data_IF_644593132676
#
_entry.id   IF_644593132676
#
_cell.length_a   1.000
_cell.length_b   1.000
_cell.length_c   1.000
_cell.angle_alpha   90.00
_cell.angle_beta   90.00
_cell.angle_gamma   90.00
#
_symmetry.space_group_name_H-M   'P 1'
#
loop_
_entity.id
_entity.type
_entity.pdbx_description
1 polymer ?
#
# COMPACT_ATOMS: atom_id res chain seq x y z
N UNK A 1 -27.59 -7.62 7.25
CA UNK A 1 -26.94 -8.21 7.14
C UNK A 1 -26.26 -8.18 6.29
N UNK A 2 -24.41 -8.62 6.38
CA UNK A 2 -23.21 -8.32 6.08
C UNK A 2 -22.84 -9.98 5.47
N UNK A 3 -22.92 -10.26 4.45
CA UNK A 3 -22.22 -11.68 4.55
C UNK A 3 -20.60 -11.25 3.83
N UNK A 4 -20.03 -12.01 4.38
CA UNK A 4 -18.24 -12.23 4.31
C UNK A 4 -18.07 -12.51 3.21
N UNK A 5 -16.99 -11.87 2.25
CA UNK A 5 -16.37 -12.23 1.19
C UNK A 5 -15.74 -13.03 1.18
N UNK A 6 -15.43 -13.61 2.05
CA UNK A 6 -14.09 -14.99 2.45
C UNK A 6 -15.02 -16.33 2.44
N UNK A 7 -15.97 -16.41 3.99
CA UNK A 7 -16.35 -17.48 3.82
C UNK A 7 -17.99 -18.13 3.43
N UNK A 8 -18.63 -16.74 3.25
CA UNK A 8 -19.51 -16.55 2.92
C UNK A 8 -21.10 -16.44 4.27
N UNK A 9 -20.61 -16.43 5.60
CA UNK A 9 -21.46 -16.26 6.48
C UNK A 9 -22.09 -14.95 6.59
N UNK A 10 -23.20 -15.06 6.73
CA UNK A 10 -24.15 -13.48 6.81
C UNK A 10 -24.08 -13.44 8.37
N UNK A 11 -23.75 -11.98 8.42
CA UNK A 11 -23.34 -11.48 10.07
C UNK A 11 -23.99 -10.34 10.52
N UNK A 12 -24.21 -9.29 11.74
CA UNK A 12 -25.33 -8.64 11.76
C UNK A 12 -24.58 -7.57 10.93
N UNK A 13 -25.41 -6.45 11.17
CA UNK A 13 -24.95 -5.43 10.16
C UNK A 13 -24.53 -4.36 11.32
N UNK A 14 -23.40 -3.53 11.08
CA UNK A 14 -22.31 -3.25 11.89
C UNK A 14 -21.23 -3.86 12.17
N UNK A 15 -21.46 -5.38 12.22
CA UNK A 15 -20.21 -6.44 12.24
C UNK A 15 -18.73 -5.83 11.69
N UNK A 16 -18.07 -5.92 13.12
CA UNK A 16 -16.85 -4.91 12.29
C UNK A 16 -15.60 -6.17 12.24
N UNK A 17 -15.91 -7.75 12.38
CA UNK A 17 -15.32 -8.78 12.21
C UNK A 17 -16.60 -9.92 11.93
N UNK A 18 -15.70 -10.77 10.75
CA UNK A 18 -16.60 -12.20 10.90
C UNK A 18 -16.86 -12.88 11.96
N UNK A 19 -18.62 -13.58 12.26
CA UNK A 19 -17.88 -14.53 13.42
C UNK A 19 -17.91 -15.62 13.29
N UNK A 20 -17.75 -16.17 11.82
CA UNK A 20 -17.58 -17.43 11.30
C UNK A 20 -15.74 -18.11 11.13
N UNK A 21 -15.11 -16.63 11.15
CA UNK A 21 -13.99 -16.58 10.16
C UNK A 21 -12.88 -15.59 10.73
N UNK A 22 -13.31 -14.63 11.81
CA UNK A 22 -12.59 -13.03 11.46
C UNK A 22 -12.66 -12.52 11.08
N UNK A 23 -12.72 -12.52 9.59
CA UNK A 23 -12.03 -11.86 8.78
C UNK A 23 -12.96 -10.39 9.20
N UNK A 24 -12.39 -9.30 8.53
CA UNK A 24 -12.78 -7.96 8.64
C UNK A 24 -13.66 -7.88 7.75
N UNK A 25 -14.81 -6.84 8.19
CA UNK A 25 -15.78 -6.62 7.41
C UNK A 25 -15.62 -5.32 7.26
N UNK A 26 -16.23 -4.74 5.67
CA UNK A 26 -15.98 -3.69 4.92
C UNK A 26 -17.61 -2.97 5.84
N UNK A 27 -16.66 -2.27 6.80
CA UNK A 27 -17.99 -0.97 7.20
C UNK A 27 -18.73 -0.42 6.04
N UNK A 28 -19.25 -0.54 5.62
CA UNK A 28 -20.38 0.52 4.72
C UNK A 28 -21.21 1.24 5.53
N UNK A 29 -20.67 1.79 6.14
CA UNK A 29 -21.71 3.08 7.05
C UNK A 29 -22.41 3.95 5.74
N UNK A 30 -23.69 4.02 6.29
CA UNK A 30 -24.75 5.32 5.72
C UNK A 30 -24.08 6.65 6.64
N UNK A 31 -23.48 7.61 5.46
CA UNK A 31 -23.47 8.97 5.87
C UNK A 31 -23.94 10.07 5.13
N UNK A 32 -24.56 10.95 4.98
CA UNK A 32 -24.88 11.89 4.73
C UNK A 32 -24.25 13.16 3.67
N UNK A 33 -23.78 13.43 2.09
CA UNK A 33 -23.49 14.48 2.07
C UNK A 33 -23.30 15.64 2.69
N UNK A 34 -22.35 16.46 3.37
CA UNK A 34 -22.68 17.65 3.71
C UNK A 34 -22.29 18.85 3.20
N UNK A 35 -22.74 18.96 1.42
CA UNK A 35 -23.06 19.69 0.69
C UNK A 35 -24.45 19.40 -0.28
N UNK A 36 -25.19 18.25 0.11
CA UNK A 36 -26.25 18.23 -0.70
C UNK A 36 -27.36 17.17 -0.16
N UNK A 37 -26.98 16.36 1.45
CA UNK A 37 -27.88 15.59 1.93
C UNK A 37 -28.22 14.04 1.58
N UNK A 38 -27.96 14.10 0.38
CA UNK A 38 -28.05 12.53 -0.23
C UNK A 38 -26.97 11.53 0.52
N UNK A 39 -27.94 10.31 0.89
CA UNK A 39 -26.89 9.28 1.37
C UNK A 39 -25.82 8.75 1.06
N UNK A 40 -24.79 8.64 1.23
CA UNK A 40 -23.30 8.21 0.78
C UNK A 40 -22.80 7.01 1.53
N UNK A 41 -21.73 6.26 0.91
CA UNK A 41 -20.87 5.05 1.71
C UNK A 41 -20.31 5.88 2.17
N UNK A 42 -19.38 5.53 4.03
CA UNK A 42 -18.24 5.91 4.10
C UNK A 42 -16.69 6.50 3.88
N UNK A 43 -16.78 5.25 2.53
CA UNK A 43 -15.55 5.07 1.54
C UNK A 43 -15.79 5.36 0.77
N UNK A 44 -16.83 6.27 0.01
CA UNK A 44 -16.99 6.82 -1.44
C UNK A 44 -16.12 8.31 -1.25
N UNK A 45 -15.07 8.30 -2.28
CA UNK A 45 -14.28 9.64 -2.18
C UNK A 45 -15.17 10.62 -2.67
N UNK A 46 -16.56 10.63 -3.71
CA UNK A 46 -17.43 11.71 -4.08
C UNK A 46 -18.67 11.30 -3.88
N UNK A 47 -19.06 12.41 -3.43
CA UNK A 47 -20.65 12.07 -3.46
C UNK A 47 -21.30 12.15 -5.11
N UNK A 48 -21.97 10.65 -5.61
CA UNK A 48 -22.75 10.35 -6.76
C UNK A 48 -23.81 11.83 -7.40
N UNK A 49 -24.51 12.07 -6.02
CA UNK A 49 -25.43 12.73 -6.43
C UNK A 49 -25.04 14.58 -7.16
N UNK A 50 -24.34 15.04 -6.14
CA UNK A 50 -23.93 16.31 -6.25
C UNK A 50 -22.61 16.55 -6.45
N UNK A 51 -21.11 15.80 -6.74
CA UNK A 51 -20.29 15.60 -6.82
C UNK A 51 -18.88 15.89 -6.24
N UNK A 52 -19.64 16.46 -5.04
CA UNK A 52 -18.72 17.09 -3.70
C UNK A 52 -17.76 15.70 -2.93
N UNK A 53 -16.36 16.36 -2.88
CA UNK A 53 -15.54 15.83 -2.65
C UNK A 53 -15.29 15.14 -1.15
N UNK A 54 -16.10 14.24 -0.52
CA UNK A 54 -15.82 13.53 0.83
C UNK A 54 -14.99 13.29 1.60
N UNK A 55 -13.68 13.71 1.21
CA UNK A 55 -12.06 13.18 1.65
C UNK A 55 -11.70 14.34 2.11
N UNK A 56 -12.18 15.52 1.82
CA UNK A 56 -11.85 16.73 2.61
C UNK A 56 -12.44 17.11 3.53
N UNK A 57 -13.96 16.83 3.69
CA UNK A 57 -14.83 16.58 4.80
C UNK A 57 -14.19 16.27 6.51
N UNK A 58 -13.87 15.31 5.43
CA UNK A 58 -13.14 14.32 7.54
C UNK A 58 -11.87 15.12 7.90
N UNK A 59 -11.66 15.77 7.27
CA UNK A 59 -10.15 16.37 7.88
C UNK A 59 -10.29 17.72 8.62
N UNK A 60 -11.72 18.62 8.51
CA UNK A 60 -11.88 19.59 9.05
C UNK A 60 -12.32 20.33 10.19
N UNK A 61 -13.22 18.79 10.96
CA UNK A 61 -13.92 18.84 11.73
C UNK A 61 -13.00 18.88 13.41
N UNK A 62 -12.25 19.44 13.42
CA UNK A 62 -11.64 19.45 15.09
C UNK A 62 -10.75 21.18 14.97
N UNK A 63 -11.39 21.88 15.01
CA UNK A 63 -11.45 23.13 16.13
C UNK A 63 -12.36 23.94 16.83
N UNK A 64 -12.69 23.84 17.94
CA UNK A 64 -13.52 25.15 18.31
C UNK A 64 -13.07 26.37 18.10
N UNK A 65 -14.28 27.34 17.97
CA UNK A 65 -14.12 28.88 17.92
C UNK A 65 -13.37 29.31 18.98
N UNK A 66 -12.28 29.96 19.13
CA UNK A 66 -11.82 31.48 19.68
C UNK A 66 -11.52 32.45 19.40
N UNK A 67 -12.55 33.48 19.62
CA UNK A 67 -12.33 34.73 18.70
C UNK A 67 -10.77 35.66 19.15
N UNK A 68 -10.16 36.31 18.38
CA UNK A 68 -9.24 36.98 19.04
C UNK A 68 -9.42 38.57 19.19
N UNK A 69 -9.55 38.89 21.02
CA UNK A 69 -9.04 40.51 21.49
C UNK A 69 -8.59 40.47 21.64
N UNK A 70 -7.94 42.17 22.23
CA UNK A 70 -6.88 42.78 22.79
C UNK A 70 -5.08 42.19 22.44
N UNK A 71 -4.82 43.06 21.67
CA UNK A 71 -3.13 43.15 21.71
C UNK A 71 -3.05 44.32 22.22
N UNK A 72 -1.68 44.15 23.11
CA UNK A 72 -0.94 44.79 24.04
C UNK A 72 0.45 44.39 23.51
N UNK A 73 1.41 45.18 23.19
CA UNK A 73 2.96 44.60 23.14
C UNK A 73 3.46 46.07 24.26
N UNK A 74 4.76 45.14 24.55
CA UNK A 74 5.86 45.74 25.39
C UNK A 74 6.85 46.02 24.77
N UNK A 75 7.97 47.30 24.42
CA UNK A 75 9.18 47.26 24.14
C UNK A 75 9.69 48.44 25.18
N UNK A 76 11.26 48.37 24.95
CA UNK A 76 12.14 49.34 25.26
C UNK A 76 13.02 48.17 26.57
N UNK A 77 13.61 47.55 27.09
CA UNK A 77 15.28 47.79 27.37
C UNK A 77 15.61 48.16 28.71
N UNK A 78 16.78 48.34 28.94
CA UNK A 78 17.68 47.26 30.21
C UNK A 78 18.17 48.15 31.50
N UNK A 79 18.74 47.18 31.88
CA UNK A 79 19.39 47.71 33.31
C UNK A 79 20.04 46.84 34.15
N UNK A 80 21.16 47.00 34.60
CA UNK A 80 22.27 45.56 34.98
C UNK A 80 22.40 45.49 36.38
N UNK A 81 23.71 44.50 37.33
CA UNK A 81 23.98 44.77 38.30
C UNK A 81 22.81 43.51 38.87
N UNK A 82 23.45 42.57 39.80
CA UNK A 82 24.88 42.28 40.16
C UNK A 82 25.16 41.00 40.85
N UNK A 83 25.58 39.98 40.62
CA UNK A 83 26.45 39.06 41.78
C UNK A 83 26.09 37.82 42.52
N UNK A 84 26.75 37.34 43.14
CA UNK A 84 26.65 36.08 44.40
C UNK A 84 25.11 35.22 44.36
N UNK A 85 25.58 33.70 44.53
CA UNK A 85 25.73 32.60 45.05
C UNK A 85 26.40 32.62 46.04
N UNK A 86 26.03 31.51 47.36
CA UNK A 86 25.48 30.45 47.15
C UNK A 86 24.46 29.80 48.01
N UNK A 87 23.91 28.63 48.16
CA UNK A 87 24.26 27.46 49.02
C UNK A 87 22.40 27.06 50.19
N UNK A 88 22.56 26.19 49.78
CA UNK A 88 21.91 24.86 50.89
C UNK A 88 20.27 24.82 51.25
N UNK A 89 20.55 23.66 50.73
CA UNK A 89 19.78 22.65 52.04
C UNK A 89 18.12 22.41 52.35
N UNK A 90 17.24 21.46 52.63
CA UNK A 90 16.56 21.09 53.41
C UNK A 90 15.16 22.00 53.33
N UNK A 91 13.42 21.50 53.19
CA UNK A 91 13.14 20.17 53.87
C UNK A 91 11.99 19.09 53.14
N UNK A 92 11.36 18.26 53.14
CA UNK A 92 10.77 17.71 53.51
C UNK A 92 9.11 18.47 53.57
N UNK A 93 7.94 17.91 53.01
CA UNK A 93 7.17 17.33 53.72
C UNK A 93 6.14 16.87 52.71
N UNK A 94 5.42 15.45 53.14
CA UNK A 94 4.49 14.82 52.64
C UNK A 94 3.19 15.01 53.06
N UNK A 95 1.77 14.87 51.43
CA UNK A 95 0.81 14.26 51.70
C UNK A 95 -0.01 13.96 50.78
N UNK A 96 -0.41 12.53 50.45
CA UNK A 96 -1.98 12.04 50.94
C UNK A 96 -3.14 12.95 50.43
N UNK A 97 -3.86 12.90 49.80
CA UNK A 97 -4.81 10.96 49.75
C UNK A 97 -5.24 10.44 48.30
N UNK A 98 -6.09 9.21 49.39
CA UNK A 98 -7.11 8.89 47.73
C UNK A 98 -8.49 9.47 47.50
N UNK A 99 -9.60 9.08 46.87
CA UNK A 99 -9.96 7.85 46.56
C UNK A 99 -10.64 7.25 45.61
N UNK A 100 -10.80 6.11 44.87
CA UNK A 100 -12.43 5.26 44.78
C UNK A 100 -13.43 5.32 44.03
N UNK A 101 -13.72 4.50 42.87
CA UNK A 101 -15.04 3.77 42.60
C UNK A 101 -16.05 4.79 42.21
N UNK A 102 -17.15 4.18 41.57
CA UNK A 102 -17.70 3.19 40.63
C UNK A 102 -19.32 3.39 39.93
N UNK A 103 -19.85 2.60 39.51
CA UNK A 103 -20.36 1.60 39.32
C UNK A 103 -21.29 1.12 37.86
N UNK A 104 -21.83 -0.25 37.66
CA UNK A 104 -22.59 -0.48 36.88
C UNK A 104 -24.05 -0.30 36.28
N UNK A 105 -25.19 -0.50 35.42
CA UNK A 105 -26.19 -0.93 36.07
C UNK A 105 -26.94 -1.25 34.55
N UNK A 106 -28.14 -2.12 34.63
CA UNK A 106 -28.71 -2.27 33.17
C UNK A 106 -30.43 -1.40 33.69
N UNK A 107 -31.61 -2.37 32.66
CA UNK A 107 -31.44 -3.03 31.28
C UNK A 107 -33.13 -2.79 31.07
N UNK A 108 -33.41 -3.57 29.54
CA UNK A 108 -34.64 -3.56 29.08
C UNK A 108 -35.59 -1.93 28.24
N UNK A 109 -36.27 -1.84 27.48
CA UNK A 109 -37.81 -2.63 27.30
C UNK A 109 -38.09 -3.12 25.97
N UNK A 110 -39.19 -3.54 25.27
CA UNK A 110 -40.25 -3.80 24.03
C UNK A 110 -40.64 -2.79 23.33
N UNK A 111 -41.34 -3.18 22.31
CA UNK A 111 -41.74 -2.34 21.30
C UNK A 111 -42.77 -2.88 19.46
N UNK A 112 -43.82 -3.19 19.84
CA UNK A 112 -44.26 -4.12 18.55
C UNK A 112 -44.94 -3.27 17.99
N UNK A 113 -45.10 -3.61 16.42
CA UNK A 113 -45.55 -3.57 15.47
C UNK A 113 -45.39 -3.32 13.25
N UNK A 114 -46.39 -4.68 13.56
CA UNK A 114 -45.89 -4.69 11.56
C UNK A 114 -47.30 -4.23 10.80
N UNK A 115 -46.76 -4.41 9.27
CA UNK A 115 -47.67 -4.46 8.25
C UNK A 115 -47.43 -4.91 6.85
N UNK A 116 -47.56 -5.12 5.71
CA UNK A 116 -47.62 -6.05 4.59
C UNK A 116 -48.05 -5.87 3.12
N UNK A 117 -47.45 -6.63 2.20
CA UNK A 117 -48.42 -6.57 0.86
C UNK A 117 -47.63 -5.11 -0.16
N UNK A 118 -47.97 -5.00 -1.16
CA UNK A 118 -47.64 -6.34 -2.38
C UNK A 118 -46.80 -6.46 -3.62
N UNK A 119 -46.40 -7.15 -4.41
CA UNK A 119 -46.19 -7.70 -5.78
C UNK A 119 -46.31 -6.51 -6.66
N UNK A 120 -45.63 -7.02 -8.04
CA UNK A 120 -45.08 -6.26 -9.23
C UNK A 120 -44.00 -5.78 -9.55
N UNK A 121 -43.43 -5.57 -10.77
CA UNK A 121 -43.51 -6.78 -11.61
C UNK A 121 -42.11 -6.22 -12.87
N UNK A 122 -41.78 -7.20 -13.53
CA UNK A 122 -40.79 -7.66 -14.31
C UNK A 122 -41.24 -6.43 -16.08
N UNK A 123 -40.29 -5.98 -16.14
CA UNK A 123 -40.08 -6.18 -17.65
C UNK A 123 -38.14 -5.58 -17.86
N UNK A 124 -37.47 -6.30 -18.37
CA UNK A 124 -36.90 -7.23 -19.98
C UNK A 124 -37.71 -6.19 -21.00
N UNK A 125 -36.32 -5.55 -21.39
CA UNK A 125 -35.89 -5.13 -22.78
C UNK A 125 -34.30 -5.53 -23.13
N UNK A 126 -34.78 -6.26 -24.42
CA UNK A 126 -33.77 -6.89 -24.94
C UNK A 126 -32.79 -5.58 -25.88
N UNK A 127 -31.77 -6.10 -26.90
CA UNK A 127 -30.71 -5.22 -27.58
C UNK A 127 -29.95 -4.25 -27.15
N UNK A 128 -28.44 -3.90 -28.44
CA UNK A 128 -28.43 -4.68 -29.22
C UNK A 128 -26.64 -4.91 -29.28
N UNK A 129 -25.86 -6.24 -30.19
CA UNK A 129 -24.99 -6.15 -30.34
C UNK A 129 -24.46 -5.89 -31.69
N UNK A 130 -23.15 -5.61 -31.58
CA UNK A 130 -22.05 -5.55 -32.89
C UNK A 130 -20.91 -5.80 -32.08
N UNK A 131 -20.37 -6.52 -32.94
CA UNK A 131 -18.80 -6.61 -32.70
C UNK A 131 -18.39 -6.82 -34.18
N UNK A 132 -17.14 -6.09 -34.41
CA UNK A 132 -16.80 -5.87 -35.51
C UNK A 132 -15.89 -7.28 -36.10
N UNK A 133 -15.80 -7.56 -37.23
CA UNK A 133 -16.09 -9.35 -37.90
C UNK A 133 -14.45 -9.45 -38.55
N UNK A 134 -13.97 -10.32 -38.23
CA UNK A 134 -13.27 -11.39 -38.76
C UNK A 134 -13.19 -11.64 -40.55
N UNK A 135 -12.63 -10.85 -41.15
CA UNK A 135 -12.55 -11.41 -42.41
C UNK A 135 -10.81 -11.41 -43.23
N UNK A 136 -10.03 -12.22 -43.08
CA UNK A 136 -10.01 -13.08 -44.28
C UNK A 136 -8.82 -12.57 -45.73
N UNK A 137 -7.89 -12.56 -45.51
CA UNK A 137 -6.88 -12.72 -46.59
C UNK A 137 -5.63 -13.50 -46.42
N UNK A 138 -6.08 -14.56 -46.98
CA UNK A 138 -4.84 -15.25 -47.68
C UNK A 138 -4.96 -15.32 -49.39
N UNK A 139 -4.41 -16.83 -49.31
CA UNK A 139 -3.90 -16.58 -50.86
C UNK A 139 -3.15 -15.73 -52.09
N UNK A 140 -1.94 -15.62 -52.00
CA UNK A 140 -0.73 -15.45 -53.11
C UNK A 140 -0.25 -16.46 -52.91
N UNK A 141 0.24 -17.44 -53.87
CA UNK A 141 0.64 -18.75 -53.88
C UNK A 141 1.99 -18.65 -54.83
N UNK A 142 3.14 -19.87 -54.68
CA UNK A 142 3.83 -20.10 -55.82
C UNK A 142 4.54 -19.77 -56.88
N UNK A 143 6.13 -19.34 -57.38
CA UNK A 143 6.23 -19.63 -58.49
C UNK A 143 7.79 -18.83 -57.80
N UNK A 144 9.16 -19.60 -58.30
CA UNK A 144 9.34 -20.45 -58.84
C UNK A 144 11.15 -20.84 -58.78
N UNK A 145 11.40 -22.13 -59.20
CA UNK A 145 12.83 -22.10 -58.61
C UNK A 145 13.79 -21.94 -60.19
N UNK A 146 15.33 -22.12 -59.92
CA UNK A 146 16.10 -22.40 -60.80
C UNK A 146 17.17 -21.51 -61.00
N UNK A 147 18.49 -20.83 -60.15
CA UNK A 147 19.96 -21.59 -60.69
C UNK A 147 20.75 -20.53 -62.18
N UNK A 148 21.71 -20.89 -62.51
CA UNK A 148 22.90 -21.44 -61.48
C UNK A 148 24.05 -20.74 -61.19
N UNK A 149 24.83 -21.61 -60.25
CA UNK A 149 26.46 -21.73 -60.00
C UNK A 149 27.13 -20.03 -60.69
N UNK A 150 28.03 -20.21 -59.88
CA UNK A 150 29.26 -19.25 -59.99
C UNK A 150 30.39 -19.79 -58.49
N UNK A 151 31.67 -20.22 -59.60
CA UNK A 151 32.43 -20.95 -59.16
C UNK A 151 33.63 -19.82 -58.32
N UNK A 152 34.04 -19.76 -57.21
CA UNK A 152 35.19 -18.67 -56.26
C UNK A 152 35.52 -19.56 -55.32
N UNK A 153 36.80 -19.86 -55.02
CA UNK A 153 37.56 -20.99 -54.04
C UNK A 153 38.71 -20.43 -53.39
N UNK A 154 38.10 -20.72 -51.66
CA UNK A 154 39.02 -20.49 -50.83
C UNK A 154 39.25 -19.12 -50.13
N UNK A 155 40.22 -19.20 -48.97
CA UNK A 155 40.20 -19.93 -48.20
C UNK A 155 39.18 -19.25 -46.58
N UNK A 156 39.27 -20.10 -45.32
CA UNK A 156 39.61 -19.79 -43.94
C UNK A 156 39.01 -18.56 -43.79
N UNK A 157 37.93 -18.26 -43.09
CA UNK A 157 37.39 -18.13 -41.68
C UNK A 157 36.67 -18.81 -41.36
N UNK A 158 36.88 -19.79 -40.18
CA UNK A 158 35.34 -20.34 -39.42
C UNK A 158 34.54 -18.85 -38.57
N UNK A 159 33.76 -19.09 -39.12
CA UNK A 159 33.06 -18.03 -37.78
C UNK A 159 32.92 -19.00 -36.88
N UNK A 160 33.69 -18.44 -35.66
CA UNK A 160 33.99 -19.19 -34.17
C UNK A 160 32.81 -19.22 -33.68
N UNK A 161 31.75 -20.45 -33.48
CA UNK A 161 30.11 -20.54 -32.48
C UNK A 161 30.72 -19.73 -31.34
N UNK A 162 30.18 -18.49 -31.29
CA UNK A 162 30.50 -17.23 -30.22
C UNK A 162 28.77 -18.08 -29.61
N UNK A 163 28.29 -18.78 -28.87
CA UNK A 163 27.47 -19.55 -27.81
C UNK A 163 26.98 -18.19 -27.19
N UNK A 164 26.31 -17.52 -27.76
CA UNK A 164 24.95 -16.75 -26.98
C UNK A 164 24.59 -17.30 -25.65
N UNK A 165 25.54 -17.78 -24.62
CA UNK A 165 25.69 -18.13 -23.33
C UNK A 165 25.14 -16.83 -22.74
N UNK A 166 23.62 -16.77 -22.86
CA UNK A 166 23.15 -15.92 -21.56
C UNK A 166 23.99 -16.17 -20.29
N UNK A 167 24.86 -15.43 -19.78
CA UNK A 167 25.22 -14.80 -17.83
C UNK A 167 23.68 -14.29 -17.63
N UNK A 168 22.89 -15.44 -16.89
CA UNK A 168 21.59 -14.91 -16.65
C UNK A 168 22.39 -14.79 -14.88
N UNK A 169 22.29 -13.26 -15.08
CA UNK A 169 23.07 -12.62 -13.69
C UNK A 169 21.65 -13.00 -12.90
N UNK A 170 22.35 -13.74 -11.57
CA UNK A 170 21.10 -13.71 -10.03
C UNK A 170 21.25 -12.47 -9.52
N UNK A 171 20.01 -12.16 -9.11
CA UNK A 171 20.05 -11.25 -8.31
C UNK A 171 19.58 -11.52 -7.06
N UNK A 172 20.14 -11.01 -6.01
CA UNK A 172 20.07 -11.35 -4.32
C UNK A 172 19.54 -9.77 -3.44
N UNK A 173 18.91 -10.14 -2.59
CA UNK A 173 19.32 -8.96 -1.05
C UNK A 173 19.97 -9.63 0.08
N UNK A 174 21.06 -8.85 0.35
CA UNK A 174 21.39 -9.38 1.93
C UNK A 174 20.82 -8.54 2.22
N UNK A 175 20.39 -9.20 3.56
CA UNK A 175 19.91 -8.30 4.48
C UNK A 175 21.01 -7.91 5.65
N UNK A 176 21.23 -6.54 5.76
CA UNK A 176 22.24 -6.19 6.47
C UNK A 176 22.67 -6.30 7.80
N UNK A 177 21.22 -6.63 8.60
CA UNK A 177 21.31 -6.70 9.96
C UNK A 177 21.92 -7.99 10.35
N UNK A 178 21.40 -9.30 9.59
CA UNK A 178 21.86 -10.65 9.72
C UNK A 178 22.37 -11.35 8.58
N UNK A 179 23.10 -10.43 7.85
CA UNK A 179 23.73 -11.32 6.58
C UNK A 179 22.83 -11.94 6.25
N UNK A 180 21.47 -12.41 6.31
CA UNK A 180 21.02 -13.39 5.28
C UNK A 180 21.03 -12.57 4.11
N UNK A 181 20.80 -13.99 2.85
CA UNK A 181 21.19 -13.39 1.70
C UNK A 181 20.13 -14.55 0.88
N UNK A 182 18.97 -13.24 0.52
CA UNK A 182 17.37 -13.77 0.20
C UNK A 182 17.97 -13.80 -1.87
N UNK A 183 17.91 -15.04 -2.59
CA UNK A 183 17.76 -14.71 -4.16
C UNK A 183 16.35 -14.22 -4.18
N UNK A 184 16.37 -13.08 -5.19
CA UNK A 184 15.17 -12.97 -6.18
C UNK A 184 14.70 -13.67 -7.20
N UNK A 185 13.49 -14.12 -7.12
CA UNK A 185 13.34 -15.03 -8.21
C UNK A 185 13.23 -14.79 -9.62
N UNK A 186 14.36 -14.91 -10.62
CA UNK A 186 13.99 -14.50 -11.57
C UNK A 186 13.39 -15.08 -13.06
N UNK A 187 12.83 -16.03 -12.56
CA UNK A 187 11.84 -16.19 -12.74
C UNK A 187 10.37 -15.76 -13.31
N UNK A 188 10.50 -14.95 -12.41
CA UNK A 188 9.23 -13.63 -11.96
C UNK A 188 9.59 -12.86 -12.89
N UNK A 189 8.28 -11.89 -13.33
CA UNK A 189 8.47 -10.46 -14.07
C UNK A 189 8.07 -9.61 -12.67
N UNK A 190 7.45 -10.09 -11.95
CA UNK A 190 7.20 -9.10 -10.41
C UNK A 190 7.42 -9.91 -9.43
N UNK A 191 8.10 -9.51 -8.28
CA UNK A 191 8.90 -10.21 -6.95
C UNK A 191 8.07 -9.36 -5.81
N UNK A 192 7.22 -9.60 -5.39
CA UNK A 192 6.32 -8.87 -3.87
C UNK A 192 7.00 -9.12 -2.82
N UNK A 193 7.51 -8.14 -2.62
CA UNK A 193 8.16 -8.16 -1.12
C UNK A 193 7.12 -7.17 0.08
N UNK A 194 7.06 -7.99 1.19
CA UNK A 194 6.22 -7.67 2.72
C UNK A 194 5.82 -8.43 3.14
N UNK A 195 5.14 -9.23 4.00
CA UNK A 195 4.56 -9.56 5.28
C UNK A 195 3.67 -10.78 4.78
N UNK A 196 2.91 -11.92 5.40
CA UNK A 196 2.64 -12.86 4.16
C UNK A 196 0.89 -12.30 5.07
N UNK A 197 0.14 -12.21 3.87
CA UNK A 197 -1.52 -11.75 4.02
C UNK A 197 -2.05 -12.53 2.77
N UNK A 198 -3.04 -12.17 2.75
CA UNK A 198 -4.59 -13.20 2.02
C UNK A 198 -5.17 -12.39 0.63
N UNK A 199 -4.17 -11.79 0.51
CA UNK A 199 -4.87 -11.29 -1.07
C UNK A 199 -3.60 -11.41 -1.91
N UNK A 200 -1.97 -10.97 -1.71
CA UNK A 200 -1.10 -11.22 -2.42
C UNK A 200 -0.18 -11.63 -1.80
N UNK A 201 -0.08 -12.78 -1.34
CA UNK A 201 1.12 -13.55 -1.21
C UNK A 201 2.49 -12.92 -1.28
N UNK A 202 3.38 -12.56 -0.49
CA UNK A 202 4.64 -11.47 -0.74
C UNK A 202 5.87 -13.62 -1.07
N UNK A 203 5.89 -13.06 -2.21
CA UNK A 203 7.78 -13.56 -3.07
C UNK A 203 9.11 -13.62 -2.28
N UNK A 204 9.07 -12.96 -1.58
CA UNK A 204 10.17 -12.27 -0.56
C UNK A 204 9.20 -12.05 0.86
N UNK A 205 8.99 -13.14 1.84
CA UNK A 205 8.28 -12.98 2.86
C UNK A 205 9.70 -11.89 3.98
N UNK A 206 9.69 -11.08 4.38
CA UNK A 206 10.66 -9.84 5.47
C UNK A 206 9.76 -9.92 7.05
N UNK A 207 8.80 -11.57 7.05
CA UNK A 207 8.36 -11.21 8.62
C UNK A 207 9.32 -11.91 9.78
N UNK A 208 10.37 -12.83 9.47
CA UNK A 208 10.77 -13.33 10.07
C UNK A 208 12.86 -12.21 10.44
N UNK A 209 12.54 -10.94 9.94
CA UNK A 209 13.32 -10.06 9.69
C UNK A 209 13.70 -9.76 11.23
N UNK A 210 14.27 -8.80 12.12
CA UNK A 210 14.34 -8.32 13.47
C UNK A 210 13.97 -7.12 12.69
N UNK A 211 12.52 -5.98 13.67
CA UNK A 211 12.00 -4.98 13.47
C UNK A 211 10.66 -4.94 12.39
N UNK A 212 10.56 -5.89 11.62
CA UNK A 212 9.60 -6.49 10.54
C UNK A 212 8.35 -5.93 10.88
N UNK A 213 7.77 -5.40 12.19
CA UNK A 213 6.71 -4.44 12.34
C UNK A 213 6.37 -3.55 11.25
N UNK A 214 7.86 -3.12 11.38
CA UNK A 214 7.39 -1.16 10.32
C UNK A 214 7.32 -1.69 9.08
N UNK A 215 7.94 -2.68 8.13
CA UNK A 215 7.14 -3.23 7.09
C UNK A 215 5.96 -3.19 6.74
N UNK A 216 5.31 -3.01 5.78
CA UNK A 216 3.93 -3.18 5.14
C UNK A 216 3.42 -5.05 4.84
N UNK A 217 2.39 -5.35 4.46
CA UNK A 217 2.07 -6.79 4.29
C UNK A 217 2.38 -6.08 2.38
N UNK A 218 2.01 -5.92 2.13
CA UNK A 218 2.07 -5.50 0.29
C UNK A 218 3.30 -4.16 0.51
N UNK A 219 4.67 -4.33 0.54
CA UNK A 219 5.03 -2.73 1.02
C UNK A 219 6.25 -2.64 -0.77
N UNK A 220 6.95 -2.97 -1.58
CA UNK A 220 7.21 -2.76 -2.70
C UNK A 220 6.85 -4.18 -3.60
N UNK A 221 7.50 -4.07 -4.94
CA UNK A 221 7.59 -4.83 -5.85
C UNK A 221 9.23 -4.59 -6.55
N UNK A 222 9.69 -5.55 -6.61
CA UNK A 222 11.01 -5.53 -8.04
C UNK A 222 10.28 -6.43 -9.13
N UNK A 223 10.88 -5.49 -9.99
CA UNK A 223 10.35 -5.99 -11.67
C UNK A 223 11.80 -6.68 -11.91
N UNK A 224 11.74 -7.45 -13.72
CA UNK A 224 12.97 -7.70 -13.77
C UNK A 224 12.15 -7.38 -15.46
N UNK A 225 13.12 -6.81 -15.93
CA UNK A 225 13.02 -5.83 -17.36
C UNK A 225 14.21 -6.42 -17.95
N UNK A 226 14.55 -6.77 -19.09
CA UNK A 226 15.61 -6.70 -20.27
C UNK A 226 16.99 -6.74 -19.26
N UNK A 227 16.58 -7.68 -18.68
CA UNK A 227 18.37 -8.03 -17.69
C UNK A 227 18.94 -6.93 -16.71
N UNK A 228 17.84 -5.83 -16.16
CA UNK A 228 17.86 -4.81 -15.38
C UNK A 228 16.76 -4.84 -14.51
N UNK A 229 16.69 -4.85 -13.13
CA UNK A 229 15.79 -4.52 -12.14
C UNK A 229 15.53 -3.28 -11.53
N UNK A 230 14.25 -3.31 -11.14
CA UNK A 230 13.54 -1.90 -10.97
C UNK A 230 12.82 -2.29 -9.63
N UNK A 231 13.24 -1.57 -8.65
CA UNK A 231 12.44 -1.02 -7.66
C UNK A 231 11.33 -0.40 -7.13
N UNK A 232 9.57 -0.70 -6.81
CA UNK A 232 9.16 0.00 -7.09
C UNK A 232 8.14 0.21 -5.19
N UNK A 233 8.19 1.12 -4.78
CA UNK A 233 7.05 0.79 -3.34
C UNK A 233 5.80 1.11 -4.19
N UNK A 234 4.51 0.39 -3.19
CA UNK A 234 3.61 -0.31 -3.30
C UNK A 234 2.46 0.70 -3.03
N UNK A 235 2.84 1.81 -2.03
CA UNK A 235 2.03 2.62 -1.06
C UNK A 235 2.41 2.35 0.42
N UNK A 236 3.52 2.16 0.33
CA UNK A 236 3.83 1.69 1.95
C UNK A 236 3.77 2.53 3.36
N UNK A 237 3.64 2.08 4.27
CA UNK A 237 2.57 2.67 5.45
C UNK A 237 3.99 3.27 5.86
N UNK A 238 5.06 2.95 6.05
CA UNK A 238 6.61 3.68 6.50
C UNK A 238 8.10 4.46 5.13
N UNK A 239 7.53 4.33 4.06
CA UNK A 239 8.76 4.57 3.13
C UNK A 239 9.27 3.66 2.80
N UNK A 240 10.07 3.15 1.73
CA UNK A 240 11.02 2.83 1.03
C UNK A 240 12.36 4.02 1.42
N UNK A 241 13.19 3.69 1.19
CA UNK A 241 14.36 4.40 0.66
C UNK A 241 15.55 3.79 0.20
N UNK A 242 16.40 4.28 -0.65
CA UNK A 242 17.17 3.65 -1.28
C UNK A 242 18.58 4.74 -1.63
N UNK A 243 19.35 3.95 -0.72
CA UNK A 243 20.82 5.04 -0.46
C UNK A 243 20.44 6.25 0.34
N UNK A 244 19.72 5.63 2.02
CA UNK A 244 19.14 6.47 2.85
C UNK A 244 18.35 7.89 1.87
N UNK A 245 17.97 7.76 0.37
CA UNK A 245 17.13 8.95 0.13
C UNK A 245 15.59 8.55 0.12
N UNK A 246 14.51 8.90 0.06
CA UNK A 246 13.04 8.31 -0.13
C UNK A 246 12.56 8.07 -1.75
N UNK A 247 12.16 6.44 -1.60
CA UNK A 247 11.51 6.53 -2.91
C UNK A 247 10.41 6.95 -2.44
N UNK A 248 9.41 7.80 -3.83
CA UNK A 248 8.15 8.49 -3.51
C UNK A 248 7.27 7.07 -3.76
N UNK A 249 6.10 6.36 -3.70
CA UNK A 249 5.20 5.67 -3.82
C UNK A 249 4.77 5.72 -5.55
N UNK A 250 5.22 4.21 -6.21
CA UNK A 250 4.46 4.51 -7.35
C UNK A 250 5.78 4.53 -8.39
N UNK A 251 6.86 5.10 -7.85
CA UNK A 251 8.31 5.42 -8.70
C UNK A 251 8.93 4.52 -8.70
N UNK A 252 9.65 4.11 -10.41
CA UNK A 252 10.56 2.86 -10.08
C UNK A 252 11.71 3.08 -10.24
N UNK A 253 12.72 3.08 -9.43
CA UNK A 253 14.17 3.12 -8.69
C UNK A 253 15.22 2.08 -9.62
N UNK A 254 15.59 2.14 -11.03
CA UNK A 254 16.85 1.25 -11.27
C UNK A 254 18.00 0.82 -10.75
N UNK A 255 17.69 -0.43 -10.17
CA UNK A 255 18.60 -1.14 -9.05
C UNK A 255 19.84 -1.45 -10.00
N UNK A 256 20.90 -1.13 -8.82
CA UNK A 256 22.59 -1.58 -9.32
C UNK A 256 23.06 -2.35 -7.63
N UNK A 257 24.28 -3.51 -8.50
CA UNK A 257 24.71 -3.53 -7.37
C UNK A 257 25.47 -2.81 -6.06
N UNK A 258 25.73 -3.05 -5.08
CA UNK A 258 25.46 -1.97 -4.17
C UNK A 258 24.19 -1.38 -3.44
N UNK A 259 23.55 -1.16 -4.21
CA UNK A 259 22.17 -0.27 -3.90
C UNK A 259 21.67 -0.53 -2.33
N UNK A 260 21.75 0.36 -1.26
CA UNK A 260 20.94 -0.19 -0.40
C UNK A 260 19.71 0.09 -0.20
N UNK A 261 18.65 -0.51 0.01
CA UNK A 261 16.82 -0.51 0.21
C UNK A 261 16.98 -0.92 1.69
N UNK A 262 16.31 0.40 2.13
CA UNK A 262 15.79 0.29 4.20
C UNK A 262 14.33 0.05 3.45
N UNK A 263 13.52 -0.74 4.06
CA UNK A 263 12.33 -0.81 4.35
C UNK A 263 11.68 -0.38 5.55
N UNK A 264 11.14 1.03 5.19
CA UNK A 264 10.35 1.79 6.67
C UNK A 264 11.97 2.69 6.74
N UNK A 265 11.43 4.02 7.86
CA UNK A 265 12.25 5.02 8.33
C UNK A 265 13.10 3.64 9.08
N UNK A 266 14.20 4.97 9.42
CA UNK A 266 15.42 4.42 10.42
C UNK A 266 15.73 3.43 10.14
N UNK A 267 16.09 2.73 9.10
CA UNK A 267 17.15 1.65 8.42
C UNK A 267 17.61 0.85 9.12
N UNK A 268 15.89 0.16 9.79
CA UNK A 268 16.33 -1.05 10.72
C UNK A 268 15.83 -2.22 9.74
N UNK A 269 14.91 -2.48 8.99
CA UNK A 269 14.97 -3.84 8.10
C UNK A 269 15.85 -2.93 6.63
N UNK A 270 16.89 -3.42 6.23
CA UNK A 270 17.65 -3.07 5.11
C UNK A 270 18.42 -4.42 4.39
N UNK A 271 18.71 -4.08 3.40
CA UNK A 271 19.19 -5.04 2.31
C UNK A 271 19.90 -4.37 1.37
N UNK A 272 20.93 -5.03 1.11
CA UNK A 272 21.88 -4.44 0.06
C UNK A 272 21.59 -5.75 -1.39
N UNK A 273 21.71 -4.85 -2.31
CA UNK A 273 20.85 -5.52 -3.70
C UNK A 273 22.52 -5.81 -4.15
N UNK A 274 22.47 -7.46 -4.73
CA UNK A 274 23.50 -7.81 -5.09
C UNK A 274 23.24 -8.66 -6.31
N UNK A 275 24.26 -8.75 -7.55
CA UNK A 275 24.15 -9.52 -8.76
C UNK A 275 25.29 -10.06 -9.01
N UNK A 276 25.20 -11.76 -8.98
CA UNK A 276 25.75 -12.53 -9.17
C UNK A 276 26.05 -12.69 -10.94
N UNK A 277 27.55 -13.07 -11.21
CA UNK A 277 27.45 -13.33 -12.79
C UNK A 277 28.50 -14.07 -12.96
#
# INVERSE_FOLDING_TARGET
>A
MITCPNCSHANPDGAVNCEACFTPLPIVKNIECPNCHATVLSDAKFCGHCGFNLMAATATNLLPNVSPENAIAPSVEPSSEGMAVPAALNNTSSSQSSSQSSSLAEETTEGNSAESFVINSIPDTSAVSTNPRFTEIEALLEAEANNPSSLGKAPMSSPASVKTQLQQFAASLLHVQTNLTIEIPAHLPVVHIGKPNTVIPPDIDVSGFPDSDIVSRIHADIRSDGGSFYFEDTGSSNGTYINNLPLPAGNRHKLRAGDRISLGKGDKVSFVFQLSS
#
